data_IF_142958390034
#
_entry.id   IF_142958390034
#
_cell.length_a   1.000
_cell.length_b   1.000
_cell.length_c   1.000
_cell.angle_alpha   90.00
_cell.angle_beta   90.00
_cell.angle_gamma   90.00
#
_symmetry.space_group_name_H-M   'P 1'
#
loop_
_entity.id
_entity.type
_entity.pdbx_description
1 polymer ?
#
# COMPACT_ATOMS: atom_id res chain seq x y z
N UNK A 1 8.72 23.29 24.82
CA UNK A 1 7.79 22.95 24.45
C UNK A 1 6.83 22.35 23.09
N UNK A 2 6.64 22.77 22.24
CA UNK A 2 6.97 21.99 20.89
C UNK A 2 7.42 20.80 20.84
N UNK A 3 8.67 20.43 21.06
CA UNK A 3 9.29 18.88 20.75
C UNK A 3 8.94 18.24 22.00
N UNK A 4 8.69 18.31 23.04
CA UNK A 4 8.03 17.68 23.83
C UNK A 4 6.53 17.78 23.97
N UNK A 5 5.65 18.36 23.34
CA UNK A 5 4.21 18.11 22.61
C UNK A 5 4.29 16.92 21.55
N UNK A 6 5.57 17.41 20.61
CA UNK A 6 5.76 16.28 19.31
C UNK A 6 5.63 14.60 20.19
N UNK A 7 6.74 14.44 20.51
CA UNK A 7 7.43 13.29 21.78
C UNK A 7 6.12 12.66 21.99
N UNK A 8 5.12 13.89 22.69
CA UNK A 8 3.88 13.30 23.79
C UNK A 8 2.78 12.76 22.73
N UNK A 9 3.28 13.26 21.36
CA UNK A 9 1.73 13.03 20.59
C UNK A 9 2.52 11.67 19.78
N UNK A 10 3.61 11.68 19.94
CA UNK A 10 4.27 10.53 19.14
C UNK A 10 4.11 9.27 19.89
N UNK A 11 4.34 8.91 21.24
CA UNK A 11 4.23 7.99 22.52
C UNK A 11 2.74 7.78 22.18
N UNK A 12 1.54 8.93 22.46
CA UNK A 12 0.03 8.03 22.16
C UNK A 12 0.06 7.40 20.88
N UNK A 13 0.20 8.29 19.88
CA UNK A 13 -0.24 7.20 18.55
C UNK A 13 0.16 5.88 18.73
N UNK A 14 1.82 5.73 19.07
CA UNK A 14 2.46 4.33 18.89
C UNK A 14 1.52 3.63 20.05
N UNK A 15 1.41 3.80 21.27
CA UNK A 15 0.60 2.93 22.17
C UNK A 15 -0.61 2.63 21.65
N UNK A 16 -1.66 3.90 21.29
CA UNK A 16 -2.38 3.32 20.40
C UNK A 16 -2.25 2.75 19.49
N UNK A 17 -1.63 2.22 18.50
CA UNK A 17 -1.36 1.47 17.47
C UNK A 17 -1.10 0.10 17.69
N UNK A 18 -0.14 0.35 19.26
CA UNK A 18 0.02 -1.25 19.37
C UNK A 18 -0.61 -2.46 20.57
N UNK A 19 -1.76 -1.18 20.85
CA UNK A 19 -2.95 -1.33 21.57
C UNK A 19 -3.90 -2.30 20.63
N UNK A 20 -4.50 -1.56 19.42
CA UNK A 20 -4.85 -1.92 18.36
C UNK A 20 -4.70 -3.29 17.62
N UNK A 21 -2.55 -3.34 17.23
CA UNK A 21 -2.22 -4.02 16.86
C UNK A 21 -2.48 -5.74 17.72
N UNK A 22 -2.63 -5.76 18.97
CA UNK A 22 -3.22 -6.81 20.10
C UNK A 22 -3.86 -7.65 19.74
N UNK A 23 -3.75 -9.06 19.25
CA UNK A 23 -4.74 -9.74 18.95
C UNK A 23 -5.80 -10.03 19.92
N UNK A 24 -5.94 -9.88 21.38
CA UNK A 24 -6.72 -10.03 21.89
C UNK A 24 -7.59 -8.75 21.97
N UNK A 25 -7.55 -7.72 21.55
CA UNK A 25 -8.18 -6.56 21.25
C UNK A 25 -8.54 -5.78 20.72
N UNK A 26 -7.94 -6.33 19.08
CA UNK A 26 -7.99 -5.85 17.73
C UNK A 26 -7.68 -7.16 16.72
N UNK A 27 -6.84 -6.90 16.14
CA UNK A 27 -6.24 -7.73 15.14
C UNK A 27 -5.88 -9.33 14.96
N UNK A 28 -6.92 -9.78 14.77
CA UNK A 28 -6.57 -11.30 14.91
C UNK A 28 -5.25 -11.51 14.06
N UNK A 29 -4.08 -12.30 14.59
CA UNK A 29 -3.59 -13.37 13.50
C UNK A 29 -3.86 -14.68 13.74
N UNK A 30 -3.28 -15.00 12.09
CA UNK A 30 -3.62 -16.48 11.66
C UNK A 30 -4.96 -17.12 11.92
N UNK A 31 -6.27 -15.80 11.22
CA UNK A 31 -7.67 -16.65 10.92
C UNK A 31 -7.60 -17.95 9.98
N UNK A 32 -8.64 -18.76 10.83
CA UNK A 32 -9.03 -19.78 10.21
C UNK A 32 -10.51 -20.05 9.94
N UNK A 33 -10.87 -21.08 9.29
CA UNK A 33 -12.43 -21.54 9.41
C UNK A 33 -13.09 -20.23 8.89
N UNK A 34 -13.80 -20.80 9.81
CA UNK A 34 -15.16 -19.41 9.58
C UNK A 34 -14.39 -18.17 9.60
N UNK A 35 -13.96 -17.72 10.67
CA UNK A 35 -12.79 -16.34 10.39
C UNK A 35 -12.69 -16.22 9.26
N UNK A 36 -11.89 -17.13 8.60
CA UNK A 36 -11.34 -16.65 6.89
C UNK A 36 -12.52 -16.39 6.65
N UNK A 37 -14.08 -16.66 6.25
CA UNK A 37 -15.08 -16.51 5.47
C UNK A 37 -15.40 -15.42 5.55
N UNK A 38 -15.39 -14.81 6.98
CA UNK A 38 -16.09 -13.57 7.75
C UNK A 38 -15.04 -12.17 7.82
N UNK A 39 -13.75 -12.20 7.58
CA UNK A 39 -12.91 -11.60 7.39
C UNK A 39 -12.27 -11.09 6.05
N UNK A 40 -12.18 -12.33 4.91
CA UNK A 40 -11.31 -12.31 4.14
C UNK A 40 -12.00 -12.67 2.59
N UNK A 41 -13.41 -12.94 2.54
CA UNK A 41 -14.12 -12.99 1.91
C UNK A 41 -13.67 -12.52 0.37
N UNK A 42 -13.41 -11.34 0.29
CA UNK A 42 -12.73 -10.53 -0.86
C UNK A 42 -11.30 -11.48 -1.58
N UNK A 43 -11.06 -11.68 -0.55
CA UNK A 43 -9.53 -12.49 -0.75
C UNK A 43 -9.91 -13.94 -1.60
N UNK A 44 -10.62 -14.68 -0.52
CA UNK A 44 -11.46 -16.36 -1.27
C UNK A 44 -11.98 -16.19 -2.77
N UNK A 45 -12.76 -14.44 -2.75
CA UNK A 45 -13.25 -14.93 -4.05
C UNK A 45 -12.56 -14.81 -5.19
N UNK A 46 -11.02 -13.90 -5.13
CA UNK A 46 -10.08 -14.14 -5.73
C UNK A 46 -9.46 -14.77 -6.43
N UNK A 47 -9.28 -15.30 -5.04
CA UNK A 47 -8.82 -17.26 -5.29
C UNK A 47 -9.41 -18.44 -5.79
N UNK A 48 -10.17 -17.52 -5.99
CA UNK A 48 -11.13 -18.93 -6.45
C UNK A 48 -11.84 -18.76 -7.78
N UNK A 49 -11.94 -17.05 -8.45
CA UNK A 49 -12.36 -16.77 -9.68
C UNK A 49 -11.13 -16.72 -10.33
N UNK A 50 -10.24 -16.00 -9.79
CA UNK A 50 -9.10 -15.21 -11.09
C UNK A 50 -8.63 -15.85 -12.02
N UNK A 51 -8.61 -17.32 -11.80
CA UNK A 51 -7.83 -17.46 -13.04
C UNK A 51 -9.00 -18.01 -14.15
N UNK A 52 -10.00 -18.48 -13.47
CA UNK A 52 -11.02 -18.26 -14.60
C UNK A 52 -11.71 -16.84 -15.36
N UNK A 53 -11.43 -15.69 -14.65
CA UNK A 53 -11.71 -14.45 -15.30
C UNK A 53 -10.89 -13.64 -16.00
N UNK A 54 -9.36 -14.04 -15.42
CA UNK A 54 -8.02 -13.16 -15.72
C UNK A 54 -7.49 -13.69 -16.69
N UNK A 55 -7.73 -15.54 -16.54
CA UNK A 55 -6.64 -16.28 -17.30
C UNK A 55 -5.38 -16.22 -16.80
N UNK A 56 -5.29 -15.32 -15.78
CA UNK A 56 -3.52 -15.77 -15.23
C UNK A 56 -3.77 -17.27 -13.97
N UNK A 57 -2.65 -17.54 -13.88
CA UNK A 57 -2.46 -18.62 -12.69
C UNK A 57 -1.87 -18.02 -11.19
N UNK A 58 -1.49 -16.87 -11.63
CA UNK A 58 -0.71 -15.74 -10.77
C UNK A 58 -1.61 -14.85 -10.11
N UNK A 59 -2.73 -15.05 -9.01
CA UNK A 59 -3.41 -14.22 -8.83
C UNK A 59 -2.80 -13.01 -8.20
N UNK A 60 -1.86 -12.93 -7.58
CA UNK A 60 -0.94 -11.28 -7.40
C UNK A 60 -1.23 -10.32 -8.37
N UNK A 61 -0.37 -11.29 -9.35
CA UNK A 61 -0.42 -10.06 -10.59
C UNK A 61 -1.85 -9.88 -11.46
N UNK A 62 -2.72 -10.90 -11.54
CA UNK A 62 -3.63 -10.39 -11.91
C UNK A 62 -4.88 -9.67 -11.33
N UNK A 63 -4.69 -9.52 -9.55
CA UNK A 63 -5.29 -8.23 -9.18
C UNK A 63 -4.63 -7.33 -9.53
N UNK A 64 -3.40 -7.66 -9.11
CA UNK A 64 -2.37 -5.95 -9.68
C UNK A 64 -2.21 -5.02 -10.94
N UNK A 65 -2.90 -5.97 -12.22
CA UNK A 65 -2.89 -5.46 -13.45
C UNK A 65 -4.39 -5.71 -13.86
N UNK A 66 -5.08 -6.44 -13.49
CA UNK A 66 -6.78 -6.19 -14.12
C UNK A 66 -7.64 -5.82 -13.18
N UNK A 67 -7.92 -6.38 -12.23
CA UNK A 67 -9.34 -6.14 -11.20
C UNK A 67 -8.82 -4.48 -10.74
N UNK A 68 -7.45 -4.40 -10.44
CA UNK A 68 -7.08 -2.92 -9.48
C UNK A 68 -5.40 -2.56 -10.80
N UNK A 69 -5.91 -2.84 -11.76
CA UNK A 69 -5.04 -2.04 -12.80
C UNK A 69 -4.83 -0.41 -13.04
N UNK A 70 -6.04 0.22 -12.49
CA UNK A 70 -5.62 1.58 -12.37
C UNK A 70 -4.63 2.03 -10.70
N UNK A 71 -5.10 1.65 -10.07
CA UNK A 71 -4.58 1.57 -9.01
C UNK A 71 -2.11 1.51 -9.18
N UNK A 72 -1.82 0.86 -9.90
CA UNK A 72 -0.73 0.22 -11.15
C UNK A 72 -0.72 1.24 -11.75
N UNK A 73 -1.38 2.27 -12.71
CA UNK A 73 -1.11 3.07 -13.58
C UNK A 73 -1.12 4.30 -12.57
N UNK A 74 -1.24 4.41 -11.54
CA UNK A 74 -1.10 5.70 -10.91
C UNK A 74 0.12 5.46 -10.25
N UNK A 75 0.91 4.23 -9.58
CA UNK A 75 2.30 3.81 -9.63
C UNK A 75 3.09 4.59 -10.46
N UNK A 76 3.24 4.10 -11.97
CA UNK A 76 3.57 4.30 -13.26
C UNK A 76 3.56 5.82 -12.99
N UNK A 77 2.52 6.42 -12.94
CA UNK A 77 2.35 8.19 -12.95
C UNK A 77 2.99 8.48 -12.09
N UNK A 78 3.14 8.56 -10.61
CA UNK A 78 3.73 8.94 -9.34
C UNK A 78 5.52 8.46 -9.91
N UNK A 79 5.96 7.31 -10.23
CA UNK A 79 7.03 7.34 -10.76
C UNK A 79 7.73 7.93 -11.83
N UNK A 80 7.03 8.14 -13.03
CA UNK A 80 7.01 9.10 -14.38
C UNK A 80 7.22 10.34 -13.48
N UNK A 81 6.64 10.54 -12.76
CA UNK A 81 6.48 11.98 -12.72
C UNK A 81 7.50 12.79 -11.09
N UNK A 82 8.76 11.75 -10.59
CA UNK A 82 9.10 11.89 -9.64
C UNK A 82 10.59 12.23 -10.43
N UNK A 83 10.69 10.98 -11.62
CA UNK A 83 12.19 11.34 -12.49
C UNK A 83 11.88 12.63 -13.09
N UNK A 84 10.86 12.84 -14.15
CA UNK A 84 10.63 14.27 -14.44
C UNK A 84 10.86 15.40 -13.95
N UNK A 85 10.49 15.21 -12.98
CA UNK A 85 10.66 16.22 -11.76
C UNK A 85 12.19 16.38 -11.58
N UNK A 86 12.98 15.18 -11.40
CA UNK A 86 14.12 14.96 -10.61
C UNK A 86 15.32 15.70 -12.25
N UNK A 87 14.62 15.17 -12.77
CA UNK A 87 15.74 15.44 -13.95
C UNK A 87 15.56 17.44 -14.36
N UNK A 88 14.30 17.91 -14.36
CA UNK A 88 13.93 19.19 -14.53
C UNK A 88 14.67 19.88 -13.34
N UNK A 89 14.68 19.66 -12.28
CA UNK A 89 15.39 20.42 -11.46
C UNK A 89 16.78 20.24 -11.35
N UNK A 90 17.59 19.08 -12.08
CA UNK A 90 18.99 18.82 -12.21
C UNK A 90 19.74 19.51 -13.31
N UNK A 91 18.95 20.16 -14.51
CA UNK A 91 19.40 20.89 -15.79
C UNK A 91 20.33 21.51 -15.83
N UNK A 92 21.39 21.64 -16.59
CA UNK A 92 22.63 22.64 -16.38
C UNK A 92 22.09 24.01 -16.63
N UNK A 93 22.58 24.99 -15.72
CA UNK A 93 22.28 26.58 -15.66
C UNK A 93 22.54 27.00 -17.34
N UNK A 94 21.48 27.46 -18.15
CA UNK A 94 21.96 28.18 -19.62
C UNK A 94 23.28 29.10 -19.52
N UNK A 95 23.65 29.79 -18.41
CA UNK A 95 24.95 30.60 -17.91
C UNK A 95 25.82 29.68 -18.16
N UNK A 96 26.35 28.52 -17.94
CA UNK A 96 27.78 28.11 -18.18
C UNK A 96 28.11 27.73 -19.29
N UNK A 97 27.85 28.26 -20.07
CA UNK A 97 28.21 28.06 -21.58
C UNK A 97 28.76 29.30 -22.25
N UNK A 98 28.76 30.51 -21.26
CA UNK A 98 29.92 31.64 -22.21
C UNK A 98 31.24 31.94 -21.08
#
# INVERSE_FOLDING_TARGET
MKRTIAYLSLLFILGVLLYVANPDYGLKFGPGGDDWKNLRYTDDYYITHGVEEVGGTNIVTDIVFDYRGYDTIGEATVLFTAIAGAVALTRPWRGDEQ
#
